data_IF_005957324502
#
_entry.id   IF_005957324502
#
_cell.length_a   1.000
_cell.length_b   1.000
_cell.length_c   1.000
_cell.angle_alpha   90.00
_cell.angle_beta   90.00
_cell.angle_gamma   90.00
#
_symmetry.space_group_name_H-M   'P 1'
#
loop_
_entity.id
_entity.type
_entity.pdbx_description
1 polymer ?
2 non-polymer ?
3 water ?
#
# COMPACT_ATOMS: atom_id res chain seq x y z
N UNK A 5 8.88 -19.65 5.47
CA UNK A 5 10.04 -18.85 4.93
C UNK A 5 9.86 -18.53 3.45
N UNK A 6 10.39 -17.39 3.01
CA UNK A 6 10.21 -16.89 1.65
C UNK A 6 10.69 -17.87 0.56
N UNK A 7 9.88 -18.01 -0.49
CA UNK A 7 10.27 -18.80 -1.65
C UNK A 7 11.33 -18.05 -2.48
N UNK A 8 12.02 -18.76 -3.37
CA UNK A 8 13.03 -18.15 -4.25
C UNK A 8 12.35 -17.29 -5.32
N UNK A 9 11.16 -17.72 -5.74
CA UNK A 9 10.41 -17.04 -6.76
C UNK A 9 9.16 -16.38 -6.18
N UNK A 10 8.70 -15.33 -6.86
CA UNK A 10 7.50 -14.63 -6.48
C UNK A 10 6.67 -14.29 -7.72
N UNK A 11 5.37 -14.52 -7.61
CA UNK A 11 4.43 -14.07 -8.59
C UNK A 11 4.02 -12.65 -8.28
N UNK A 12 4.17 -11.78 -9.28
CA UNK A 12 3.73 -10.40 -9.16
C UNK A 12 2.57 -10.18 -10.09
N UNK A 13 1.39 -9.97 -9.49
CA UNK A 13 0.17 -9.82 -10.21
C UNK A 13 -0.08 -8.33 -10.51
N UNK A 14 0.08 -7.97 -11.79
CA UNK A 14 0.07 -6.57 -12.26
C UNK A 14 1.40 -6.28 -12.92
N UNK A 15 1.41 -6.22 -14.25
CA UNK A 15 2.66 -6.13 -15.01
C UNK A 15 2.87 -4.75 -15.67
N UNK A 16 2.39 -3.69 -15.04
CA UNK A 16 2.69 -2.33 -15.53
C UNK A 16 3.60 -1.58 -14.56
N UNK A 17 3.37 -0.28 -14.38
CA UNK A 17 4.28 0.58 -13.60
C UNK A 17 4.42 0.20 -12.14
N UNK A 18 3.30 -0.09 -11.48
CA UNK A 18 3.35 -0.53 -10.09
C UNK A 18 4.10 -1.87 -9.94
N UNK A 19 3.90 -2.79 -10.90
CA UNK A 19 4.65 -4.04 -10.93
C UNK A 19 6.15 -3.86 -11.00
N UNK A 20 6.59 -2.86 -11.77
CA UNK A 20 8.01 -2.51 -11.84
C UNK A 20 8.62 -2.19 -10.47
N UNK A 21 7.93 -1.37 -9.68
CA UNK A 21 8.49 -0.98 -8.36
C UNK A 21 8.37 -2.13 -7.35
N UNK A 22 7.29 -2.91 -7.42
CA UNK A 22 7.14 -4.09 -6.56
C UNK A 22 8.24 -5.11 -6.81
N UNK A 23 8.59 -5.27 -8.10
CA UNK A 23 9.72 -6.12 -8.47
C UNK A 23 11.05 -5.64 -7.87
N UNK A 24 11.34 -4.34 -7.94
CA UNK A 24 12.54 -3.80 -7.26
C UNK A 24 12.56 -4.07 -5.76
N UNK A 25 11.41 -3.94 -5.10
CA UNK A 25 11.35 -4.23 -3.68
C UNK A 25 11.56 -5.75 -3.41
N UNK A 26 10.94 -6.59 -4.23
CA UNK A 26 11.09 -8.04 -4.12
C UNK A 26 12.56 -8.44 -4.32
N UNK A 27 13.23 -7.85 -5.30
CA UNK A 27 14.67 -8.09 -5.50
C UNK A 27 15.52 -7.58 -4.32
N UNK A 28 15.17 -6.42 -3.77
CA UNK A 28 15.84 -5.87 -2.59
C UNK A 28 15.72 -6.81 -1.38
N UNK A 29 14.57 -7.46 -1.25
CA UNK A 29 14.33 -8.43 -0.18
C UNK A 29 15.07 -9.77 -0.36
N UNK A 30 15.55 -10.04 -1.58
CA UNK A 30 16.31 -11.25 -1.84
C UNK A 30 15.64 -12.27 -2.74
N UNK A 31 14.43 -11.99 -3.22
CA UNK A 31 13.81 -12.87 -4.22
C UNK A 31 14.72 -12.97 -5.44
N UNK A 32 14.80 -14.17 -6.01
CA UNK A 32 15.71 -14.42 -7.12
C UNK A 32 15.02 -14.25 -8.47
N UNK A 33 13.71 -14.45 -8.51
CA UNK A 33 12.98 -14.36 -9.77
C UNK A 33 11.56 -13.86 -9.51
N UNK A 34 11.13 -12.90 -10.31
CA UNK A 34 9.79 -12.35 -10.25
C UNK A 34 9.09 -12.81 -11.51
N UNK A 35 7.90 -13.37 -11.37
CA UNK A 35 7.13 -13.83 -12.50
C UNK A 35 5.85 -13.00 -12.59
N UNK A 36 5.73 -12.23 -13.66
CA UNK A 36 4.56 -11.37 -13.82
C UNK A 36 3.32 -12.13 -14.29
N UNK A 37 2.21 -11.80 -13.66
CA UNK A 37 0.88 -12.27 -14.04
C UNK A 37 0.04 -11.03 -14.31
N UNK A 38 -0.88 -11.15 -15.26
CA UNK A 38 -1.70 -10.03 -15.68
C UNK A 38 -2.86 -10.58 -16.49
N UNK A 39 -4.04 -10.03 -16.28
CA UNK A 39 -5.23 -10.44 -17.02
C UNK A 39 -5.26 -9.97 -18.47
N UNK A 40 -4.44 -8.97 -18.82
CA UNK A 40 -4.58 -8.27 -20.10
C UNK A 40 -3.31 -8.24 -20.95
N UNK A 41 -2.28 -8.94 -20.48
CA UNK A 41 -1.06 -9.17 -21.25
C UNK A 41 -0.19 -10.21 -20.56
N UNK A 42 0.65 -10.88 -21.36
CA UNK A 42 1.60 -11.89 -20.88
C UNK A 42 0.89 -13.04 -20.18
N UNK A 43 1.62 -13.69 -19.29
CA UNK A 43 1.17 -14.86 -18.56
C UNK A 43 0.01 -14.56 -17.61
N UNK A 44 -0.97 -15.47 -17.58
CA UNK A 44 -2.17 -15.33 -16.77
C UNK A 44 -2.02 -16.07 -15.45
N UNK A 45 -2.76 -15.60 -14.45
CA UNK A 45 -2.97 -16.38 -13.25
C UNK A 45 -3.82 -17.61 -13.60
N UNK A 46 -3.46 -18.74 -13.02
CA UNK A 46 -4.30 -19.95 -13.06
C UNK A 46 -4.28 -20.55 -11.65
N UNK A 47 -5.44 -21.04 -11.20
CA UNK A 47 -5.61 -21.60 -9.83
C UNK A 47 -4.61 -22.71 -9.56
N UNK A 48 -4.04 -23.18 -10.65
CA UNK A 48 -3.25 -24.38 -10.69
C UNK A 48 -1.73 -24.15 -10.63
N UNK A 49 -1.30 -22.88 -10.59
CA UNK A 49 0.12 -22.54 -10.51
C UNK A 49 0.80 -23.07 -9.24
N UNK A 50 2.11 -23.40 -9.33
CA UNK A 50 2.85 -23.80 -8.13
C UNK A 50 2.85 -22.70 -7.05
N UNK A 51 2.88 -23.11 -5.78
CA UNK A 51 2.70 -22.20 -4.66
C UNK A 51 3.96 -21.37 -4.40
N UNK A 52 4.21 -20.37 -5.24
CA UNK A 52 5.23 -19.40 -4.88
C UNK A 52 4.56 -18.29 -4.09
N UNK A 53 5.36 -17.49 -3.39
CA UNK A 53 4.88 -16.25 -2.79
C UNK A 53 4.22 -15.39 -3.85
N UNK A 54 3.14 -14.72 -3.46
CA UNK A 54 2.42 -13.81 -4.33
C UNK A 54 2.51 -12.37 -3.85
N UNK A 55 2.38 -11.45 -4.79
CA UNK A 55 2.09 -10.05 -4.48
C UNK A 55 1.17 -9.47 -5.52
N UNK A 56 0.24 -8.62 -5.07
CA UNK A 56 -0.68 -7.92 -5.96
C UNK A 56 -0.15 -6.50 -6.21
N UNK A 57 0.43 -6.30 -7.40
CA UNK A 57 1.03 -5.03 -7.80
C UNK A 57 0.06 -4.19 -8.64
N UNK A 58 -1.08 -3.86 -8.07
CA UNK A 58 -2.05 -3.03 -8.74
C UNK A 58 -2.39 -1.85 -7.83
N UNK A 59 -2.18 -0.63 -8.35
CA UNK A 59 -2.37 0.58 -7.55
C UNK A 59 -3.80 0.86 -7.14
N UNK A 60 -4.74 0.62 -8.06
CA UNK A 60 -6.15 0.84 -7.78
C UNK A 60 -6.62 -0.02 -6.60
N UNK A 61 -7.14 0.64 -5.57
CA UNK A 61 -7.48 -0.04 -4.31
C UNK A 61 -8.58 -1.11 -4.46
N UNK A 62 -9.59 -0.79 -5.25
CA UNK A 62 -10.74 -1.67 -5.48
C UNK A 62 -10.32 -2.94 -6.22
N UNK A 63 -9.48 -2.77 -7.24
CA UNK A 63 -9.00 -3.90 -8.05
C UNK A 63 -7.98 -4.73 -7.28
N UNK A 64 -7.05 -4.07 -6.58
CA UNK A 64 -6.10 -4.79 -5.75
C UNK A 64 -6.83 -5.69 -4.75
N UNK A 65 -7.88 -5.17 -4.11
CA UNK A 65 -8.70 -5.95 -3.19
C UNK A 65 -9.36 -7.20 -3.85
N UNK A 66 -10.03 -7.00 -4.98
CA UNK A 66 -10.68 -8.08 -5.72
C UNK A 66 -9.69 -9.17 -6.08
N UNK A 67 -8.53 -8.78 -6.59
CA UNK A 67 -7.52 -9.75 -6.99
C UNK A 67 -6.91 -10.42 -5.76
N UNK A 68 -6.68 -9.64 -4.71
CA UNK A 68 -6.19 -10.17 -3.42
C UNK A 68 -7.10 -11.32 -2.92
N UNK A 69 -8.42 -11.06 -2.92
CA UNK A 69 -9.40 -12.06 -2.49
C UNK A 69 -9.36 -13.35 -3.34
N UNK A 70 -9.28 -13.20 -4.66
CA UNK A 70 -9.16 -14.35 -5.55
C UNK A 70 -7.91 -15.16 -5.24
N UNK A 71 -6.78 -14.49 -5.02
CA UNK A 71 -5.52 -15.20 -4.76
C UNK A 71 -5.56 -15.92 -3.41
N UNK A 72 -6.08 -15.25 -2.38
CA UNK A 72 -6.26 -15.86 -1.04
C UNK A 72 -7.15 -17.10 -1.10
N UNK A 73 -8.30 -16.97 -1.76
CA UNK A 73 -9.26 -18.07 -1.89
C UNK A 73 -8.68 -19.28 -2.63
N UNK A 74 -7.67 -19.06 -3.45
CA UNK A 74 -6.99 -20.17 -4.13
C UNK A 74 -5.85 -20.76 -3.33
N UNK A 75 -5.72 -20.34 -2.06
CA UNK A 75 -4.74 -20.91 -1.15
C UNK A 75 -3.31 -20.44 -1.28
N UNK A 76 -3.09 -19.34 -2.01
CA UNK A 76 -1.74 -18.79 -2.14
C UNK A 76 -1.41 -17.84 -0.98
N UNK A 77 -0.14 -17.74 -0.67
CA UNK A 77 0.33 -16.82 0.35
C UNK A 77 0.70 -15.47 -0.31
N UNK A 78 0.02 -14.40 0.12
CA UNK A 78 0.32 -13.06 -0.36
C UNK A 78 1.23 -12.37 0.67
N UNK A 79 2.50 -12.28 0.33
CA UNK A 79 3.51 -11.72 1.23
C UNK A 79 3.46 -10.19 1.29
N UNK A 80 4.17 -9.61 2.26
CA UNK A 80 4.43 -8.19 2.31
C UNK A 80 5.73 -7.95 1.57
N UNK A 81 5.80 -6.88 0.79
CA UNK A 81 7.06 -6.47 0.18
C UNK A 81 7.51 -5.20 0.87
N UNK A 82 8.61 -5.30 1.61
CA UNK A 82 9.05 -4.23 2.49
C UNK A 82 10.49 -3.88 2.16
N UNK A 83 10.72 -2.66 1.65
CA UNK A 83 12.09 -2.27 1.32
C UNK A 83 12.94 -2.21 2.59
N UNK A 84 14.20 -2.61 2.47
CA UNK A 84 15.13 -2.60 3.62
C UNK A 84 15.40 -1.22 4.22
N UNK A 85 15.19 -0.18 3.43
CA UNK A 85 15.39 1.21 3.89
C UNK A 85 14.20 1.77 4.70
N UNK A 86 13.08 1.05 4.72
CA UNK A 86 11.92 1.44 5.52
C UNK A 86 12.31 1.36 6.98
N UNK A 87 11.91 2.35 7.77
CA UNK A 87 12.20 2.34 9.21
C UNK A 87 10.90 2.13 9.97
N UNK A 88 10.82 1.02 10.68
CA UNK A 88 9.58 0.60 11.30
C UNK A 88 9.85 0.43 12.81
N UNK A 89 9.17 1.22 13.62
CA UNK A 89 9.30 1.11 15.07
C UNK A 89 9.06 -0.32 15.54
N UNK A 90 9.81 -0.79 16.57
CA UNK A 90 9.55 -2.13 17.14
C UNK A 90 8.16 -2.29 17.77
N UNK A 91 7.51 -1.19 18.14
CA UNK A 91 6.13 -1.28 18.62
C UNK A 91 5.08 -1.03 17.53
N UNK A 92 5.50 -0.71 16.30
CA UNK A 92 4.55 -0.66 15.17
C UNK A 92 4.07 -2.06 14.80
N UNK A 93 2.84 -2.15 14.29
CA UNK A 93 2.29 -3.44 13.87
C UNK A 93 1.98 -3.41 12.38
N UNK A 94 2.64 -4.30 11.64
CA UNK A 94 2.39 -4.47 10.22
C UNK A 94 1.83 -5.88 10.05
N UNK A 95 0.57 -5.96 9.64
CA UNK A 95 -0.09 -7.25 9.42
C UNK A 95 0.79 -8.18 8.58
N UNK A 96 1.04 -9.37 9.11
CA UNK A 96 1.91 -10.36 8.47
C UNK A 96 1.26 -11.00 7.26
N UNK A 97 2.08 -11.29 6.25
CA UNK A 97 1.64 -11.93 5.00
C UNK A 97 0.31 -11.40 4.51
N UNK A 98 0.25 -10.10 4.28
CA UNK A 98 -1.03 -9.44 4.02
C UNK A 98 -0.95 -8.51 2.82
N UNK A 99 -0.03 -8.81 1.90
CA UNK A 99 0.10 -8.03 0.66
C UNK A 99 0.33 -6.54 0.82
N UNK A 100 1.08 -6.17 1.87
CA UNK A 100 1.39 -4.76 2.14
C UNK A 100 2.67 -4.38 1.40
N UNK A 101 2.64 -3.25 0.68
CA UNK A 101 3.83 -2.70 0.04
C UNK A 101 4.37 -1.58 0.90
N UNK A 102 5.64 -1.67 1.25
CA UNK A 102 6.31 -0.57 1.94
C UNK A 102 7.52 -0.16 1.12
N UNK A 103 7.45 1.03 0.54
CA UNK A 103 8.43 1.49 -0.44
C UNK A 103 9.68 2.09 0.24
N UNK A 104 10.73 2.45 -0.54
CA UNK A 104 11.94 3.03 0.05
C UNK A 104 11.69 4.28 0.92
N UNK A 105 12.43 4.36 2.02
CA UNK A 105 12.47 5.50 2.93
C UNK A 105 11.13 5.83 3.59
N UNK A 106 10.23 4.85 3.67
CA UNK A 106 9.02 5.01 4.47
C UNK A 106 9.42 4.95 5.95
N UNK A 107 8.78 5.76 6.77
CA UNK A 107 8.95 5.69 8.21
C UNK A 107 7.60 5.38 8.85
N UNK A 108 7.60 4.40 9.75
CA UNK A 108 6.43 4.05 10.54
C UNK A 108 6.83 4.10 12.01
N UNK A 109 6.25 5.05 12.74
CA UNK A 109 6.63 5.28 14.10
C UNK A 109 5.80 4.50 15.15
N UNK A 110 6.15 4.72 16.42
CA UNK A 110 5.66 3.93 17.54
C UNK A 110 4.17 3.68 17.55
N UNK A 111 3.81 2.41 17.68
CA UNK A 111 2.41 1.95 17.84
C UNK A 111 1.49 2.15 16.64
N UNK A 112 2.05 2.59 15.50
CA UNK A 112 1.23 2.69 14.29
C UNK A 112 0.83 1.29 13.86
N UNK A 113 -0.36 1.19 13.26
CA UNK A 113 -0.87 -0.09 12.79
C UNK A 113 -1.17 -0.04 11.28
N UNK A 114 -0.61 -1.01 10.54
CA UNK A 114 -0.84 -1.12 9.10
C UNK A 114 -1.65 -2.37 8.76
N UNK A 115 -2.84 -2.18 8.22
CA UNK A 115 -3.72 -3.30 7.89
C UNK A 115 -3.42 -3.87 6.49
N UNK A 116 -4.06 -4.99 6.17
CA UNK A 116 -3.75 -5.73 4.95
C UNK A 116 -3.98 -4.93 3.63
N UNK A 117 -3.18 -5.25 2.62
CA UNK A 117 -3.34 -4.71 1.27
C UNK A 117 -2.99 -3.23 1.13
N UNK A 118 -2.39 -2.66 2.18
CA UNK A 118 -2.02 -1.23 2.16
C UNK A 118 -0.82 -1.01 1.23
N UNK A 119 -0.78 0.16 0.59
CA UNK A 119 0.44 0.63 -0.05
C UNK A 119 0.96 1.84 0.73
N UNK A 120 2.20 1.75 1.20
CA UNK A 120 2.90 2.91 1.73
C UNK A 120 3.94 3.25 0.68
N UNK A 121 3.66 4.28 -0.11
CA UNK A 121 4.49 4.54 -1.27
C UNK A 121 5.75 5.34 -0.91
N UNK A 122 6.60 5.61 -1.90
CA UNK A 122 7.96 6.11 -1.68
C UNK A 122 8.01 7.29 -0.69
N UNK A 123 8.81 7.15 0.37
CA UNK A 123 9.07 8.25 1.31
C UNK A 123 7.82 8.76 2.05
N UNK A 124 6.76 7.97 2.10
CA UNK A 124 5.62 8.36 2.92
C UNK A 124 5.99 8.19 4.39
N UNK A 125 5.23 8.85 5.28
CA UNK A 125 5.45 8.74 6.72
C UNK A 125 4.14 8.46 7.42
N UNK A 126 4.16 7.43 8.29
CA UNK A 126 3.05 7.09 9.16
C UNK A 126 3.52 7.35 10.59
N UNK A 127 3.01 8.41 11.20
CA UNK A 127 3.45 8.79 12.55
C UNK A 127 2.95 7.87 13.66
N UNK A 128 3.43 8.11 14.88
CA UNK A 128 3.07 7.28 16.03
C UNK A 128 1.56 7.13 16.14
N UNK A 129 1.11 5.92 16.49
CA UNK A 129 -0.29 5.65 16.86
C UNK A 129 -1.31 5.76 15.75
N UNK A 130 -0.86 5.95 14.50
CA UNK A 130 -1.77 5.92 13.34
C UNK A 130 -2.40 4.56 13.16
N UNK A 131 -3.58 4.56 12.54
CA UNK A 131 -4.21 3.33 12.07
C UNK A 131 -4.48 3.50 10.59
N UNK A 132 -3.87 2.63 9.77
CA UNK A 132 -4.02 2.74 8.31
C UNK A 132 -4.88 1.56 7.81
N UNK A 133 -6.12 1.87 7.46
CA UNK A 133 -7.14 0.89 7.12
C UNK A 133 -6.82 0.10 5.85
N UNK A 134 -7.31 -1.14 5.84
CA UNK A 134 -6.99 -2.11 4.79
C UNK A 134 -7.24 -1.56 3.39
N UNK A 135 -6.36 -1.96 2.47
CA UNK A 135 -6.43 -1.59 1.04
C UNK A 135 -6.39 -0.07 0.78
N UNK A 136 -5.86 0.68 1.74
CA UNK A 136 -5.57 2.09 1.53
C UNK A 136 -4.26 2.27 0.75
N UNK A 137 -4.09 3.45 0.17
CA UNK A 137 -2.88 3.78 -0.54
C UNK A 137 -2.43 5.16 -0.05
N UNK A 138 -1.27 5.18 0.58
CA UNK A 138 -0.64 6.44 1.00
C UNK A 138 0.44 6.69 -0.05
N UNK A 139 0.20 7.62 -0.98
CA UNK A 139 1.13 7.80 -2.11
C UNK A 139 2.45 8.43 -1.71
N UNK A 140 3.27 8.63 -2.74
CA UNK A 140 4.60 9.15 -2.63
C UNK A 140 4.59 10.47 -1.84
N UNK A 141 5.36 10.49 -0.76
CA UNK A 141 5.54 11.71 0.01
C UNK A 141 4.32 12.07 0.85
N UNK A 142 3.27 11.24 0.86
CA UNK A 142 2.08 11.56 1.66
C UNK A 142 2.35 11.21 3.12
N UNK A 143 1.82 12.01 4.04
CA UNK A 143 2.22 11.88 5.45
C UNK A 143 1.04 12.02 6.38
N UNK A 144 0.97 11.09 7.33
CA UNK A 144 -0.04 11.10 8.38
C UNK A 144 0.62 11.51 9.69
N UNK A 145 0.12 12.56 10.30
CA UNK A 145 0.64 13.01 11.61
C UNK A 145 0.21 12.05 12.73
N UNK A 146 0.61 12.36 13.98
CA UNK A 146 0.36 11.44 15.10
C UNK A 146 -1.11 11.12 15.25
N UNK A 147 -1.39 9.85 15.57
CA UNK A 147 -2.71 9.38 15.96
C UNK A 147 -3.78 9.64 14.88
N UNK A 148 -3.39 9.55 13.60
CA UNK A 148 -4.35 9.64 12.50
C UNK A 148 -5.00 8.28 12.17
N UNK A 149 -6.31 8.25 11.92
CA UNK A 149 -6.95 7.05 11.42
C UNK A 149 -7.33 7.24 9.96
N UNK A 150 -6.81 6.36 9.11
CA UNK A 150 -7.19 6.37 7.70
C UNK A 150 -8.15 5.20 7.51
N UNK A 151 -9.34 5.48 6.99
CA UNK A 151 -10.34 4.44 6.77
C UNK A 151 -9.92 3.45 5.70
N UNK A 152 -10.67 2.36 5.61
CA UNK A 152 -10.46 1.33 4.61
C UNK A 152 -10.56 1.92 3.20
N UNK A 153 -9.75 1.41 2.29
CA UNK A 153 -9.79 1.77 0.85
C UNK A 153 -9.51 3.22 0.49
N UNK A 154 -8.98 4.02 1.42
CA UNK A 154 -8.69 5.42 1.11
C UNK A 154 -7.50 5.60 0.18
N UNK A 155 -7.48 6.72 -0.52
CA UNK A 155 -6.33 7.09 -1.35
C UNK A 155 -5.87 8.45 -0.88
N UNK A 156 -4.60 8.55 -0.50
CA UNK A 156 -3.97 9.84 -0.20
C UNK A 156 -2.95 10.12 -1.29
N UNK A 157 -3.21 11.21 -2.02
CA UNK A 157 -2.37 11.58 -3.16
C UNK A 157 -0.98 12.07 -2.79
N UNK A 158 -0.13 12.12 -3.82
CA UNK A 158 1.25 12.57 -3.72
C UNK A 158 1.32 13.84 -2.87
N UNK A 159 2.21 13.84 -1.85
CA UNK A 159 2.46 15.04 -1.06
C UNK A 159 1.26 15.59 -0.30
N UNK A 160 0.24 14.76 -0.10
CA UNK A 160 -0.88 15.16 0.75
C UNK A 160 -0.51 14.90 2.21
N UNK A 161 -1.29 15.45 3.14
CA UNK A 161 -1.02 15.20 4.54
C UNK A 161 -2.28 15.32 5.37
N UNK A 162 -2.25 14.67 6.54
CA UNK A 162 -3.34 14.70 7.49
C UNK A 162 -2.75 15.19 8.82
N UNK A 163 -3.38 16.22 9.37
CA UNK A 163 -3.03 16.78 10.67
C UNK A 163 -3.27 15.80 11.84
N UNK A 164 -2.61 16.02 13.00
CA UNK A 164 -2.70 15.04 14.09
C UNK A 164 -4.13 14.76 14.56
N UNK A 165 -4.37 13.51 14.96
CA UNK A 165 -5.59 13.08 15.64
C UNK A 165 -6.84 13.01 14.76
N UNK A 166 -6.66 13.18 13.45
CA UNK A 166 -7.83 13.20 12.57
C UNK A 166 -8.19 11.83 12.06
N UNK A 167 -9.45 11.73 11.63
CA UNK A 167 -9.99 10.51 11.12
C UNK A 167 -10.55 10.77 9.72
N UNK A 168 -10.20 9.91 8.77
CA UNK A 168 -10.72 10.01 7.40
C UNK A 168 -11.59 8.78 7.12
N UNK A 169 -12.85 9.05 6.78
CA UNK A 169 -13.86 8.02 6.47
C UNK A 169 -13.41 7.04 5.40
N UNK A 170 -13.80 5.78 5.56
CA UNK A 170 -13.67 4.74 4.54
C UNK A 170 -14.02 5.25 3.16
N UNK A 171 -13.28 4.77 2.16
CA UNK A 171 -13.58 5.04 0.73
C UNK A 171 -13.45 6.53 0.35
N UNK A 172 -12.55 7.25 1.02
CA UNK A 172 -12.32 8.65 0.71
C UNK A 172 -11.07 8.84 -0.14
N UNK A 173 -11.02 9.98 -0.81
CA UNK A 173 -9.86 10.39 -1.56
C UNK A 173 -9.39 11.73 -0.99
N UNK A 174 -8.08 11.82 -0.74
CA UNK A 174 -7.43 13.07 -0.40
C UNK A 174 -6.52 13.39 -1.58
N UNK A 175 -6.75 14.51 -2.25
CA UNK A 175 -6.05 14.83 -3.49
C UNK A 175 -4.56 15.09 -3.26
N UNK A 176 -3.79 14.94 -4.33
CA UNK A 176 -2.37 15.25 -4.34
C UNK A 176 -2.20 16.66 -3.82
N UNK A 177 -1.22 16.86 -2.93
CA UNK A 177 -0.93 18.18 -2.39
C UNK A 177 -1.89 18.72 -1.34
N UNK A 178 -2.97 17.99 -1.05
CA UNK A 178 -4.01 18.49 -0.15
C UNK A 178 -3.70 18.25 1.34
N UNK A 179 -4.19 19.15 2.19
CA UNK A 179 -3.98 19.12 3.63
C UNK A 179 -5.32 18.95 4.34
N UNK A 180 -5.52 17.79 4.96
CA UNK A 180 -6.74 17.53 5.74
C UNK A 180 -6.56 18.09 7.15
N UNK A 181 -7.42 19.05 7.51
CA UNK A 181 -7.32 19.78 8.78
C UNK A 181 -8.48 19.48 9.73
N UNK A 182 -9.50 18.78 9.26
CA UNK A 182 -10.64 18.38 10.10
C UNK A 182 -11.05 16.92 9.88
N UNK A 183 -11.66 16.32 10.90
CA UNK A 183 -12.27 14.98 10.76
C UNK A 183 -13.28 14.93 9.63
N UNK A 184 -13.30 13.81 8.91
CA UNK A 184 -14.32 13.59 7.90
C UNK A 184 -15.03 12.27 8.20
N UNK A 185 -16.24 12.43 8.74
CA UNK A 185 -17.12 11.34 9.17
C UNK A 185 -17.79 10.71 7.95
N UNK A 186 -17.96 11.49 6.88
CA UNK A 186 -18.57 11.01 5.64
C UNK A 186 -17.58 11.00 4.49
N UNK A 187 -17.59 9.92 3.72
CA UNK A 187 -16.67 9.78 2.60
C UNK A 187 -16.81 10.92 1.61
N UNK A 188 -15.72 11.20 0.90
CA UNK A 188 -15.71 12.27 -0.08
C UNK A 188 -14.39 12.33 -0.80
N UNK A 189 -14.26 13.34 -1.64
CA UNK A 189 -13.05 13.63 -2.39
C UNK A 189 -12.62 15.00 -1.91
N UNK A 190 -11.48 15.06 -1.23
CA UNK A 190 -11.06 16.30 -0.57
C UNK A 190 -9.81 16.80 -1.27
N UNK A 191 -9.93 17.96 -1.90
CA UNK A 191 -8.89 18.41 -2.82
C UNK A 191 -8.27 19.72 -2.37
N UNK A 192 -7.03 19.93 -2.81
CA UNK A 192 -6.34 21.17 -2.54
C UNK A 192 -6.49 22.09 -3.73
N UNK A 193 -5.71 23.16 -3.75
CA UNK A 193 -5.75 24.11 -4.85
C UNK A 193 -4.61 23.80 -5.82
N UNK A 194 -4.97 23.49 -7.07
CA UNK A 194 -4.00 23.15 -8.11
C UNK A 194 -3.11 24.33 -8.46
N UNK A 195 -1.92 24.07 -8.97
CA UNK A 195 -1.06 25.14 -9.44
C UNK A 195 -1.80 25.92 -10.54
N UNK A 196 -1.63 27.24 -10.54
CA UNK A 196 -2.27 28.12 -11.51
C UNK A 196 -1.22 28.94 -12.25
N UNK A 197 -1.38 29.02 -13.58
CA UNK A 197 -0.55 29.86 -14.44
C UNK A 197 -0.60 31.32 -14.00
N UNK A 198 0.56 31.94 -13.79
CA UNK A 198 0.64 33.38 -13.50
C UNK A 198 0.38 34.22 -14.75
#
# INVERSE_FOLDING_TARGET
GSAMARTEKIYIYGASGHGLVCEDVAKNMGYKECIFLDDFKGMKFESTLPKYDFFIAIGNNEIRKKIYQKISENGFKIVNLIHKSALISPSAIVEENAGILIMPYVVINAKAKIEKGVILNTSSVIEHECVIGEFSHVSVGAKCAGNVKIGKNCFLGINSCVLPNLSLADDSILGGGATLVKNQDEKGVFVGVPAKRM
#
